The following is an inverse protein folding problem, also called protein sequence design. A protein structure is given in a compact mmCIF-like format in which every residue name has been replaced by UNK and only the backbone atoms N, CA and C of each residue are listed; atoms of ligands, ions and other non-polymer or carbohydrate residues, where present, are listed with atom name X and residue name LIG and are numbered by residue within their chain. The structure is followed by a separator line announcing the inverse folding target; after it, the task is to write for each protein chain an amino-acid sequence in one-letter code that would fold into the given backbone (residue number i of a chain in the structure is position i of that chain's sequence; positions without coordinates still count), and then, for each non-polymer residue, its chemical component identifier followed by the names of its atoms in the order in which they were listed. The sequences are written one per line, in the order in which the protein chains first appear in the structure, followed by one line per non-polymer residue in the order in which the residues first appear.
data_IF_774019642523
#
_entry.id   IF_774019642523
#
_cell.length_a   1.000
_cell.length_b   1.000
_cell.length_c   1.000
_cell.angle_alpha   90.00
_cell.angle_beta   90.00
_cell.angle_gamma   90.00
#
_symmetry.space_group_name_H-M   'P 1'
#
loop_
_entity.id
_entity.type
_entity.pdbx_description
1 polymer ?
#
# COMPACT_ATOMS: atom_id res chain seq x y z
N UNK A 1 12.16 -16.59 21.35
CA UNK A 1 13.41 -17.82 21.54
C UNK A 1 12.88 -18.99 21.24
N UNK A 2 13.39 -20.07 20.43
CA UNK A 2 13.11 -21.21 20.14
C UNK A 2 14.29 -22.37 20.79
N UNK A 3 13.69 -23.14 20.70
CA UNK A 3 14.88 -23.96 21.62
C UNK A 3 15.63 -24.99 20.47
N UNK A 4 16.39 -24.76 20.01
CA UNK A 4 17.48 -25.39 18.78
C UNK A 4 17.81 -27.70 19.48
N UNK A 5 17.04 -28.22 18.77
CA UNK A 5 17.67 -29.42 19.47
C UNK A 5 18.41 -30.31 18.80
N UNK A 6 19.66 -29.51 18.97
CA UNK A 6 20.92 -30.64 18.18
C UNK A 6 21.07 -31.95 19.24
N UNK A 7 20.97 -32.92 18.36
CA UNK A 7 21.20 -34.18 19.28
C UNK A 7 22.69 -34.69 19.10
N UNK A 8 23.50 -34.15 18.58
CA UNK A 8 25.08 -34.44 18.73
C UNK A 8 25.59 -33.14 19.08
N UNK A 9 25.53 -31.88 19.10
CA UNK A 9 26.42 -30.70 20.45
C UNK A 9 25.65 -30.14 21.81
N UNK A 10 24.01 -30.87 21.69
CA UNK A 10 23.67 -30.26 22.60
C UNK A 10 22.25 -29.25 22.37
N UNK A 11 21.13 -29.11 23.32
CA UNK A 11 20.36 -28.20 23.02
C UNK A 11 20.52 -26.72 23.35
N UNK A 12 20.36 -25.64 22.69
CA UNK A 12 20.90 -24.04 22.98
C UNK A 12 19.50 -23.42 22.46
N UNK A 13 19.34 -22.35 22.96
CA UNK A 13 18.60 -20.87 22.56
C UNK A 13 18.93 -20.59 21.24
N UNK A 14 18.00 -20.53 20.27
CA UNK A 14 17.94 -19.51 19.24
C UNK A 14 17.01 -18.49 19.21
N UNK A 15 17.15 -17.01 19.35
CA UNK A 15 16.70 -16.23 19.01
C UNK A 15 15.68 -16.73 17.33
N UNK A 16 14.60 -16.32 17.56
CA UNK A 16 13.65 -16.53 16.12
C UNK A 16 13.07 -14.77 15.84
N UNK A 17 14.08 -14.36 15.14
CA UNK A 17 13.81 -13.15 14.52
C UNK A 17 13.18 -12.89 12.96
N UNK A 18 12.11 -11.84 13.02
CA UNK A 18 11.26 -11.90 11.88
C UNK A 18 12.60 -11.39 10.50
N UNK A 19 12.20 -11.89 9.51
CA UNK A 19 12.97 -11.40 8.10
C UNK A 19 13.20 -9.91 8.15
N UNK A 20 13.70 -8.90 8.02
CA UNK A 20 14.09 -7.63 8.36
C UNK A 20 13.49 -7.04 7.14
N UNK A 21 13.70 -7.33 5.74
CA UNK A 21 13.47 -6.62 4.77
C UNK A 21 11.70 -7.12 4.34
N UNK A 22 10.69 -6.58 4.85
CA UNK A 22 9.30 -6.38 4.31
C UNK A 22 9.15 -5.47 3.46
N UNK A 23 8.61 -5.55 2.50
CA UNK A 23 8.69 -4.00 1.29
C UNK A 23 7.27 -4.79 0.39
N UNK A 24 6.32 -3.40 0.60
CA UNK A 24 5.25 -3.66 -0.35
C UNK A 24 5.96 -2.16 -1.38
N UNK A 25 6.31 -2.60 -2.56
CA UNK A 25 6.49 -1.04 -3.43
C UNK A 25 5.15 -1.17 -4.54
N UNK A 26 4.73 0.31 -5.09
CA UNK A 26 4.28 0.25 -5.86
C UNK A 26 4.26 1.33 -7.05
N UNK A 27 4.72 1.18 -8.38
CA UNK A 27 4.69 2.55 -8.98
C UNK A 27 3.41 2.40 -10.04
N UNK A 28 2.96 3.46 -10.19
CA UNK A 28 1.90 3.31 -11.04
C UNK A 28 2.47 4.90 -12.22
N UNK A 29 1.96 4.38 -13.39
CA UNK A 29 1.94 5.71 -14.33
C UNK A 29 0.40 5.54 -14.91
N UNK A 30 -0.26 6.78 -15.09
CA UNK A 30 -1.58 6.89 -15.48
C UNK A 30 -1.51 8.74 -16.54
N UNK A 31 -2.33 8.02 -17.29
CA UNK A 31 -2.58 9.02 -18.26
C UNK A 31 -4.27 9.81 -18.58
N UNK A 32 -4.96 10.44 -18.46
CA UNK A 32 -5.90 11.07 -18.55
C UNK A 32 -6.33 11.09 -19.85
N UNK A 33 -7.58 10.32 -20.49
CA UNK A 33 -7.98 11.03 -21.87
C UNK A 33 -8.72 12.05 -22.05
N UNK A 34 -9.39 12.45 -23.45
CA UNK A 34 -10.43 13.12 -23.73
C UNK A 34 -11.80 13.16 -23.04
N UNK A 35 -12.31 11.87 -22.93
CA UNK A 35 -13.62 11.34 -22.55
C UNK A 35 -13.55 10.62 -20.75
N UNK A 36 -12.38 11.22 -20.32
CA UNK A 36 -12.58 11.48 -19.02
C UNK A 36 -12.37 10.06 -18.15
N UNK A 37 -11.87 8.70 -19.07
CA UNK A 37 -10.69 7.62 -18.64
C UNK A 37 -9.43 7.90 -18.58
N UNK A 38 -8.90 7.70 -17.51
CA UNK A 38 -7.50 7.68 -16.70
C UNK A 38 -6.90 6.05 -17.71
N UNK A 39 -6.15 5.81 -17.86
CA UNK A 39 -5.45 4.39 -17.75
C UNK A 39 -4.05 4.63 -17.86
N UNK A 40 -3.60 3.47 -17.70
CA UNK A 40 -2.18 3.10 -16.58
C UNK A 40 -1.61 1.98 -16.80
N UNK A 41 -0.35 2.13 -16.26
CA UNK A 41 0.45 0.87 -16.01
C UNK A 41 0.62 0.90 -14.93
N UNK A 42 0.83 -0.37 -13.82
CA UNK A 42 1.45 -0.23 -12.74
C UNK A 42 2.12 -1.40 -12.31
N UNK A 43 3.50 -1.35 -11.78
CA UNK A 43 4.40 -2.19 -11.37
C UNK A 43 4.58 -2.60 -10.06
N UNK A 44 4.08 -4.07 -9.72
CA UNK A 44 4.49 -3.40 -7.62
C UNK A 44 5.48 -4.89 -7.59
N UNK A 45 6.04 -4.60 -6.59
CA UNK A 45 7.31 -5.29 -5.71
C UNK A 45 7.05 -5.90 -4.51
N UNK A 46 6.93 -7.25 -4.01
CA UNK A 46 6.57 -7.67 -2.50
C UNK A 46 7.89 -8.22 -2.29
N UNK A 47 8.62 -7.63 -0.97
CA UNK A 47 9.30 -8.36 -0.38
C UNK A 47 9.11 -9.58 1.15
N UNK A 48 9.79 -10.67 1.41
CA UNK A 48 10.01 -11.01 2.84
C UNK A 48 8.38 -11.73 2.94
N UNK A 49 8.26 -11.33 4.05
CA UNK A 49 6.59 -12.16 4.58
C UNK A 49 5.40 -11.55 3.91
N UNK A 50 5.55 -10.55 3.38
CA UNK A 50 4.51 -9.18 2.49
C UNK A 50 4.64 -10.25 1.20
N UNK A 51 5.77 -11.01 0.81
CA UNK A 51 5.53 -11.66 -0.94
C UNK A 51 4.93 -13.15 -0.81
N UNK A 52 5.11 -13.90 0.87
CA UNK A 52 5.20 -14.80 0.92
C UNK A 52 3.33 -15.08 1.26
N UNK A 53 2.94 -14.05 1.99
CA UNK A 53 1.94 -13.78 1.99
C UNK A 53 0.68 -13.55 0.65
N UNK A 54 1.06 -13.20 -0.13
CA UNK A 54 0.66 -13.42 -1.63
C UNK A 54 0.41 -13.93 -2.95
N UNK A 55 1.59 -14.97 -2.66
CA UNK A 55 2.01 -16.30 -2.71
C UNK A 55 1.00 -17.04 -2.74
N UNK A 56 0.73 -17.31 -1.09
CA UNK A 56 0.18 -18.26 -0.91
C UNK A 56 -1.70 -17.31 -1.61
N UNK A 57 -1.81 -16.27 -0.87
CA UNK A 57 -3.34 -16.09 -1.89
C UNK A 57 -3.17 -16.50 -3.33
N UNK A 58 -2.35 -16.32 -4.27
CA UNK A 58 -2.08 -16.75 -5.60
C UNK A 58 -2.34 -18.04 -6.07
N UNK A 59 -1.96 -18.92 -4.79
CA UNK A 59 -1.85 -20.49 -4.58
C UNK A 59 -2.99 -20.96 -4.42
N UNK A 60 -3.88 -20.13 -3.41
CA UNK A 60 -5.12 -20.95 -3.15
C UNK A 60 -6.24 -20.29 -3.63
N UNK A 61 -6.40 -19.05 -4.78
CA UNK A 61 -6.82 -18.25 -5.62
C UNK A 61 -6.82 -18.51 -6.85
N UNK A 62 -7.46 -19.00 -7.91
CA UNK A 62 -7.26 -19.22 -9.28
C UNK A 62 -7.02 -17.62 -9.45
N UNK A 63 -6.30 -17.45 -10.55
CA UNK A 63 -5.50 -16.06 -10.88
C UNK A 63 -6.56 -15.24 -11.64
N UNK A 64 -7.52 -15.78 -12.09
CA UNK A 64 -8.62 -14.93 -12.14
C UNK A 64 -9.46 -14.46 -10.82
N UNK A 65 -10.05 -15.10 -10.07
CA UNK A 65 -10.45 -14.96 -9.01
C UNK A 65 -9.16 -13.80 -8.31
N UNK A 66 -8.36 -13.80 -8.09
CA UNK A 66 -7.43 -13.13 -7.03
C UNK A 66 -7.72 -11.57 -8.40
N UNK A 67 -7.45 -11.43 -9.09
CA UNK A 67 -7.40 -10.39 -10.10
C UNK A 67 -8.92 -9.77 -9.87
N UNK A 68 -10.22 -10.60 -10.25
CA UNK A 68 -11.43 -10.37 -9.59
C UNK A 68 -11.68 -9.79 -8.24
N UNK A 69 -11.01 -9.87 -7.13
CA UNK A 69 -11.16 -9.83 -6.26
C UNK A 69 -10.18 -8.05 -5.63
N UNK A 70 -9.06 -8.17 -6.55
CA UNK A 70 -8.18 -6.92 -6.70
C UNK A 70 -9.51 -5.64 -7.11
N UNK A 71 -9.88 -6.04 -8.17
CA UNK A 71 -10.77 -4.99 -8.57
C UNK A 71 -11.88 -4.84 -8.03
N UNK A 72 -12.86 -5.58 -7.43
CA UNK A 72 -13.51 -5.35 -6.34
C UNK A 72 -13.77 -4.45 -5.47
N UNK A 73 -12.23 -4.54 -5.07
CA UNK A 73 -12.19 -3.53 -3.53
C UNK A 73 -12.17 -2.13 -3.35
N UNK A 74 -12.56 -1.45 -5.04
CA UNK A 74 -12.57 -0.03 -5.35
C UNK A 74 -13.51 -0.58 -6.70
N UNK A 75 -14.55 0.45 -6.35
CA UNK A 75 -15.40 0.57 -7.91
C UNK A 75 -14.90 1.48 -8.98
N UNK A 76 -14.97 1.16 -10.39
CA UNK A 76 -14.43 1.97 -11.65
C UNK A 76 -13.10 1.48 -11.96
N UNK A 77 -12.62 0.16 -11.84
CA UNK A 77 -11.35 0.00 -11.86
C UNK A 77 -11.51 -1.77 -12.55
N UNK A 78 -10.88 -1.36 -13.48
CA UNK A 78 -10.30 -2.51 -14.50
C UNK A 78 -9.08 -3.10 -14.42
N UNK A 79 -8.72 -4.10 -14.47
CA UNK A 79 -7.11 -4.80 -14.56
C UNK A 79 -6.92 -5.65 -16.00
N UNK A 80 -6.21 -5.44 -16.25
CA UNK A 80 -6.22 -6.09 -18.01
C UNK A 80 -4.52 -6.12 -17.99
N UNK A 81 -4.00 -7.23 -18.77
CA UNK A 81 -2.75 -7.84 -18.89
C UNK A 81 -1.98 -8.35 -17.65
N UNK A 82 -2.77 -9.16 -16.72
CA UNK A 82 -1.91 -9.15 -15.12
C UNK A 82 -0.74 -10.49 -15.77
N UNK A 83 0.57 -9.55 -14.94
CA UNK A 83 1.81 -10.83 -15.10
C UNK A 83 2.00 -11.01 -13.96
N UNK A 84 2.22 -12.13 -13.08
CA UNK A 84 3.39 -12.22 -11.85
C UNK A 84 4.62 -13.19 -12.49
N UNK A 85 5.79 -12.61 -11.95
CA UNK A 85 7.04 -12.96 -11.83
C UNK A 85 7.33 -13.25 -10.91
N UNK A 86 8.51 -14.22 -10.46
CA UNK A 86 9.06 -15.45 -9.18
C UNK A 86 8.16 -15.98 -8.54
N UNK A 87 7.20 -16.30 -8.74
CA UNK A 87 6.16 -17.04 -8.04
C UNK A 87 6.66 -18.05 -7.09
N UNK A 88 7.69 -19.05 -7.71
CA UNK A 88 8.80 -20.01 -7.10
C UNK A 88 9.55 -19.36 -6.85
N UNK A 89 10.45 -18.53 -6.66
CA UNK A 89 11.61 -18.12 -6.35
C UNK A 89 11.13 -17.01 -4.55
N UNK A 90 11.70 -18.11 -3.84
CA UNK A 90 11.00 -17.45 -2.89
C UNK A 90 12.06 -16.53 -2.18
N UNK A 91 13.62 -16.34 -2.50
CA UNK A 91 14.16 -15.36 -1.89
C UNK A 91 14.42 -14.18 -2.89
N UNK A 92 13.59 -14.16 -4.29
CA UNK A 92 12.98 -13.09 -4.96
C UNK A 92 12.20 -12.43 -4.79
N UNK A 93 11.80 -11.00 -4.51
CA UNK A 93 10.67 -10.14 -4.82
C UNK A 93 9.17 -10.95 -5.66
N UNK A 94 8.38 -11.13 -5.31
CA UNK A 94 7.57 -11.31 -5.90
C UNK A 94 6.94 -9.86 -6.62
N UNK A 95 7.14 -10.54 -8.31
CA UNK A 95 6.80 -9.24 -9.22
C UNK A 95 5.08 -9.95 -9.91
N UNK A 96 4.52 -7.98 -9.89
CA UNK A 96 3.25 -8.12 -10.65
C UNK A 96 2.89 -6.90 -11.42
N UNK A 97 2.73 -6.90 -12.72
CA UNK A 97 3.34 -6.10 -13.83
C UNK A 97 1.35 -6.26 -14.52
N UNK A 98 0.80 -4.81 -14.37
CA UNK A 98 -0.83 -5.15 -15.27
C UNK A 98 -1.15 -3.42 -15.23
N UNK A 99 -1.82 -3.44 -16.26
CA UNK A 99 -2.90 -2.57 -16.86
C UNK A 99 -4.03 -2.19 -16.11
N UNK A 100 -4.23 -0.99 -16.05
CA UNK A 100 -5.49 -0.20 -15.28
C UNK A 100 -5.88 0.34 -16.11
N UNK A 101 -7.12 0.64 -16.31
CA UNK A 101 -8.33 1.61 -16.59
C UNK A 101 -9.29 2.27 -15.45
N UNK A 102 -9.62 3.29 -15.20
CA UNK A 102 -10.05 3.71 -13.77
C UNK A 102 -11.28 4.79 -14.56
N UNK A 103 -12.16 4.45 -14.39
CA UNK A 103 -13.60 5.43 -14.09
C UNK A 103 -13.55 6.18 -13.18
N UNK A 104 -13.46 7.54 -13.16
CA UNK A 104 -13.35 8.29 -11.81
C UNK A 104 -14.44 8.89 -11.71
N UNK A 105 -15.03 9.25 -10.22
CA UNK A 105 -16.72 9.97 -9.98
C UNK A 105 -16.58 11.31 -10.68
N UNK A 106 -17.75 11.62 -10.99
CA UNK A 106 -18.16 12.52 -11.60
C UNK A 106 -19.19 13.10 -10.79
N UNK A 107 -18.88 14.46 -10.45
CA UNK A 107 -19.49 15.67 -9.90
C UNK A 107 -19.86 17.18 -10.60
N UNK A 108 -20.72 17.13 -10.99
CA UNK A 108 -20.87 18.26 -11.75
C UNK A 108 -20.08 18.12 -13.16
N UNK A 109 -19.31 19.09 -13.45
CA UNK A 109 -18.36 19.24 -14.02
C UNK A 109 -16.77 19.20 -13.71
N UNK A 110 -16.86 18.09 -12.46
CA UNK A 110 -15.75 17.77 -11.69
C UNK A 110 -15.10 16.42 -11.79
N UNK A 111 -14.23 16.23 -11.83
CA UNK A 111 -13.88 14.96 -11.43
C UNK A 111 -12.63 14.52 -10.20
N UNK A 112 -13.59 13.48 -9.90
CA UNK A 112 -12.77 12.98 -8.21
C UNK A 112 -11.86 11.96 -8.54
N UNK A 113 -10.76 11.69 -8.02
CA UNK A 113 -9.75 10.76 -7.74
C UNK A 113 -9.10 10.40 -6.80
N UNK A 114 -9.22 8.62 -6.37
CA UNK A 114 -8.65 8.81 -5.40
C UNK A 114 -7.27 8.20 -5.95
N UNK A 115 -6.28 8.78 -5.17
CA UNK A 115 -4.99 8.30 -6.00
C UNK A 115 -4.21 6.95 -5.99
N UNK A 116 -4.61 6.42 -4.58
CA UNK A 116 -4.33 5.03 -4.32
C UNK A 116 -5.71 3.83 -5.00
N UNK A 117 -5.37 3.56 -6.10
CA UNK A 117 -6.56 2.79 -6.54
C UNK A 117 -6.21 1.27 -6.43
N UNK A 118 -5.08 0.67 -6.26
CA UNK A 118 -4.99 -0.75 -6.07
C UNK A 118 -5.14 -0.97 -4.11
N UNK A 119 -5.77 -2.39 -4.10
CA UNK A 119 -5.36 -2.68 -2.92
C UNK A 119 -4.13 -2.86 -2.49
N UNK A 120 -4.60 -2.07 -0.78
CA UNK A 120 -3.97 -1.19 -0.14
C UNK A 120 -3.51 -2.52 0.75
N UNK A 121 -2.04 -2.71 1.01
CA UNK A 121 -1.48 -3.48 2.21
C UNK A 121 -2.45 -3.37 3.72
N UNK A 122 -2.78 -2.22 4.04
CA UNK A 122 -3.40 -1.74 5.05
C UNK A 122 -5.17 -1.28 4.89
N UNK A 123 -6.38 -2.54 4.88
CA UNK A 123 -7.47 -1.84 4.30
C UNK A 123 -8.63 -0.89 5.43
N UNK A 124 -8.48 -1.59 6.77
CA UNK A 124 -8.83 -0.99 8.08
C UNK A 124 -7.82 -0.64 9.06
N UNK A 125 -8.58 0.02 10.04
CA UNK A 125 -7.84 0.93 10.89
C UNK A 125 -7.26 -0.57 12.48
N UNK A 126 -6.75 -1.52 12.33
CA UNK A 126 -6.55 -2.56 13.38
C UNK A 126 -6.88 -2.21 14.81
N UNK A 127 -6.97 -0.55 15.04
CA UNK A 127 -7.26 -0.35 16.23
C UNK A 127 -8.58 0.12 16.74
N UNK A 128 -9.51 -0.46 16.76
CA UNK A 128 -10.76 -0.22 17.26
C UNK A 128 -11.22 -0.06 18.54
N UNK A 129 -10.34 -0.45 19.40
CA UNK A 129 -10.64 -0.53 21.07
C UNK A 129 -10.45 0.85 21.70
N UNK A 130 -10.90 1.49 22.72
CA UNK A 130 -10.84 2.59 23.30
C UNK A 130 -9.13 2.33 24.01
N UNK A 131 -8.87 0.98 24.58
CA UNK A 131 -7.61 1.05 25.29
C UNK A 131 -6.94 -0.57 25.23
N UNK A 132 -5.76 -0.96 25.68
CA UNK A 132 -5.49 -2.40 24.70
C UNK A 132 -4.81 -2.44 26.44
N UNK A 133 -4.55 -3.65 27.23
CA UNK A 133 -3.63 -3.67 28.38
C UNK A 133 -2.49 -4.62 28.36
N UNK A 134 -2.67 -4.97 27.02
CA UNK A 134 -1.83 -6.12 26.54
C UNK A 134 -0.52 -5.51 25.18
N UNK A 135 0.58 -5.95 25.49
CA UNK A 135 1.36 -5.39 24.04
C UNK A 135 0.89 -6.09 22.90
N UNK A 136 1.52 -5.27 21.75
CA UNK A 136 0.76 -5.55 20.93
C UNK A 136 2.17 -6.09 19.47
N UNK A 137 2.15 -6.78 18.96
CA UNK A 137 3.02 -7.26 17.73
C UNK A 137 2.28 -7.54 16.36
N UNK A 138 3.05 -6.74 15.98
CA UNK A 138 2.90 -7.03 14.30
C UNK A 138 3.58 -8.05 13.70
N UNK A 139 4.61 -9.22 14.25
CA UNK A 139 4.61 -9.92 13.51
C UNK A 139 6.65 -9.80 12.61
N UNK A 140 6.31 -8.82 12.02
CA UNK A 140 7.35 -8.10 11.55
C UNK A 140 7.49 -6.48 11.55
N UNK A 141 9.04 -5.67 10.88
CA UNK A 141 8.83 -4.62 10.70
C UNK A 141 8.55 -4.47 8.96
N UNK A 142 7.76 -3.27 8.64
CA UNK A 142 7.58 -3.47 7.02
C UNK A 142 7.52 -1.84 6.78
N UNK A 143 7.87 -1.99 5.21
CA UNK A 143 7.11 -0.12 4.46
C UNK A 143 6.53 -0.89 3.31
N UNK A 144 5.75 0.21 3.18
CA UNK A 144 5.26 0.78 1.99
C UNK A 144 5.00 1.75 1.41
N UNK A 145 5.28 1.34 0.42
CA UNK A 145 5.51 2.74 -0.93
C UNK A 145 4.60 2.94 -2.02
N UNK A 146 3.74 3.80 -2.02
CA UNK A 146 2.98 4.10 -3.35
C UNK A 146 3.94 5.48 -4.46
N UNK A 147 3.88 5.05 -5.53
CA UNK A 147 4.64 6.76 -5.94
C UNK A 147 3.12 6.29 -7.33
N UNK A 148 2.77 7.41 -7.42
CA UNK A 148 1.66 7.33 -8.35
C UNK A 148 2.59 9.10 -9.46
N UNK A 149 1.74 8.46 -10.82
CA UNK A 149 1.91 9.52 -11.61
C UNK A 149 0.94 9.62 -12.15
N UNK A 150 0.33 10.91 -12.71
CA UNK A 150 -0.58 11.22 -13.17
C UNK A 150 -0.78 12.19 -14.15
N UNK A 151 -0.28 12.19 -15.19
CA UNK A 151 -0.78 12.99 -16.79
C UNK A 151 -1.96 13.17 -16.93
N UNK A 152 -2.32 14.71 -16.94
CA UNK A 152 -3.45 15.19 -17.10
C UNK A 152 -3.71 15.52 -18.35
N UNK A 153 -2.58 15.53 -19.44
CA UNK A 153 -2.64 16.14 -20.77
C UNK A 153 -2.80 17.58 -20.67
N UNK A 154 -3.55 18.12 -21.74
CA UNK A 154 -4.51 19.28 -21.86
C UNK A 154 -5.63 19.05 -21.88
N UNK A 155 -6.11 17.98 -21.16
CA UNK A 155 -7.69 17.82 -21.28
C UNK A 155 -8.45 18.33 -19.29
N UNK A 156 -7.40 18.54 -18.71
CA UNK A 156 -7.46 18.63 -17.25
C UNK A 156 -6.82 19.32 -16.02
N UNK A 157 -7.01 20.35 -15.73
CA UNK A 157 -6.47 20.92 -14.54
C UNK A 157 -6.27 20.80 -12.91
N UNK A 158 -5.56 20.91 -12.23
CA UNK A 158 -5.92 20.65 -10.78
C UNK A 158 -6.61 21.80 -10.17
N UNK A 159 -7.59 21.36 -9.62
CA UNK A 159 -8.71 22.52 -8.48
C UNK A 159 -8.16 22.21 -7.14
N UNK A 160 -8.12 21.14 -6.87
CA UNK A 160 -7.97 20.56 -5.39
C UNK A 160 -6.59 19.42 -5.07
N UNK A 161 -5.60 19.60 -4.59
CA UNK A 161 -4.93 18.73 -4.16
C UNK A 161 -5.00 18.51 -2.51
N UNK A 162 -4.80 17.05 -2.28
CA UNK A 162 -4.58 17.23 -0.36
C UNK A 162 -3.78 17.69 -0.06
N UNK A 163 -3.21 17.75 1.20
CA UNK A 163 -2.00 18.18 1.94
C UNK A 163 -0.88 17.37 2.10
N UNK A 164 -0.10 18.01 1.64
CA UNK A 164 1.19 16.98 1.97
C UNK A 164 1.31 16.84 3.47
N UNK A 165 1.74 15.92 3.96
CA UNK A 165 1.78 15.53 5.45
C UNK A 165 3.37 14.78 5.73
N UNK A 166 3.63 14.61 6.89
CA UNK A 166 4.29 13.28 8.08
C UNK A 166 3.28 13.95 9.18
N UNK A 167 3.83 11.99 9.44
CA UNK A 167 3.62 11.29 10.95
C UNK A 167 4.48 10.57 11.70
N UNK A 168 4.46 10.78 12.83
CA UNK A 168 5.64 9.81 13.22
C UNK A 168 5.38 9.33 14.64
N UNK A 169 5.82 7.63 14.76
CA UNK A 169 5.50 7.39 15.95
C UNK A 169 7.07 8.01 17.13
N UNK A 170 6.70 7.64 18.24
CA UNK A 170 7.71 8.15 19.38
C UNK A 170 8.59 7.36 18.97
N UNK A 171 9.77 7.19 19.90
CA UNK A 171 11.12 6.77 19.29
C UNK A 171 11.75 5.73 18.19
N UNK A 172 11.44 6.85 17.07
CA UNK A 172 11.83 6.26 15.80
C UNK A 172 11.26 4.98 15.26
N UNK A 173 9.85 4.35 16.11
CA UNK A 173 8.88 2.98 16.06
C UNK A 173 8.84 3.33 14.90
N UNK A 174 8.15 3.86 14.12
CA UNK A 174 7.58 4.07 12.37
C UNK A 174 6.98 5.93 11.98
N UNK A 175 7.49 5.85 10.60
CA UNK A 175 6.75 7.28 10.01
C UNK A 175 6.12 6.99 9.28
N UNK A 176 4.35 7.90 8.56
CA UNK A 176 4.12 7.88 7.19
C UNK A 176 4.20 9.13 7.31
N UNK A 177 4.55 9.21 5.47
CA UNK A 177 4.19 10.77 4.70
C UNK A 177 4.02 10.53 3.46
N UNK A 178 2.93 11.49 3.05
CA UNK A 178 2.58 11.44 1.70
C UNK A 178 2.80 13.41 0.86
N UNK A 179 3.38 13.15 0.12
CA UNK A 179 3.45 14.24 -1.06
C UNK A 179 3.28 14.20 -2.18
N UNK A 180 2.11 15.72 -1.69
CA UNK A 180 1.64 15.84 -3.26
C UNK A 180 2.02 16.53 -4.73
N UNK A 181 2.83 16.78 -5.42
CA UNK A 181 3.37 17.81 -6.54
C UNK A 181 2.62 17.77 -7.79
N UNK A 182 1.78 19.05 -7.79
CA UNK A 182 1.34 19.16 -9.41
C UNK A 182 2.39 20.17 -9.94
N UNK A 183 3.03 19.91 -11.15
CA UNK A 183 3.78 20.98 -12.14
C UNK A 183 3.14 20.23 -13.55
N UNK A 184 2.82 21.57 -14.10
CA UNK A 184 2.26 21.70 -15.56
C UNK A 184 0.73 20.72 -15.05
N UNK A 185 0.99 19.69 -16.43
CA UNK A 185 -0.08 18.81 -16.56
C UNK A 185 0.11 17.37 -15.78
N UNK A 186 1.39 17.40 -15.05
CA UNK A 186 1.37 16.05 -14.10
C UNK A 186 1.17 16.36 -12.70
N UNK A 187 0.75 15.11 -12.33
CA UNK A 187 0.81 15.49 -10.75
C UNK A 187 1.39 14.04 -9.93
N UNK A 188 2.71 14.24 -9.20
CA UNK A 188 3.11 13.33 -9.02
C UNK A 188 2.88 13.03 -7.04
N UNK A 189 2.73 11.92 -6.69
CA UNK A 189 2.45 11.21 -5.55
C UNK A 189 3.09 10.53 -4.90
N UNK A 190 3.81 10.89 -3.50
CA UNK A 190 4.83 9.84 -2.78
C UNK A 190 4.04 9.42 -1.16
N UNK A 191 4.05 7.91 -1.67
CA UNK A 191 3.28 7.67 -0.19
C UNK A 191 4.24 6.79 0.21
N UNK A 192 4.52 7.38 1.55
CA UNK A 192 5.56 5.75 2.36
C UNK A 192 5.00 5.67 3.62
N UNK A 193 5.19 4.89 3.99
CA UNK A 193 4.77 4.24 5.17
C UNK A 193 5.74 3.26 5.78
N UNK A 194 6.31 3.01 7.05
CA UNK A 194 6.95 2.17 7.90
C UNK A 194 6.85 1.75 9.27
N UNK A 195 6.88 0.89 9.69
CA UNK A 195 7.20 0.56 11.14
C UNK A 195 8.61 -0.03 11.05
N UNK A 196 9.58 0.58 12.15
CA UNK A 196 10.98 -0.03 12.22
C UNK A 196 11.06 -0.88 13.39
N UNK A 197 10.12 -0.69 14.17
CA UNK A 197 9.73 -2.40 15.16
C UNK A 197 8.61 -2.92 14.74
N UNK A 198 8.02 -4.09 15.60
CA UNK A 198 7.05 -4.90 15.50
C UNK A 198 6.91 -5.47 16.58
N UNK A 199 6.99 -5.27 18.05
CA UNK A 199 6.48 -5.26 18.77
C UNK A 199 6.41 -3.72 20.10
N UNK A 200 5.18 -3.51 20.61
CA UNK A 200 5.20 -2.09 21.13
C UNK A 200 4.34 -2.23 22.07
N UNK A 201 4.60 -1.23 23.45
CA UNK A 201 3.87 -1.78 24.61
C UNK A 201 2.61 -1.06 24.41
N UNK A 202 1.79 -1.39 25.86
CA UNK A 202 0.34 -1.12 25.45
C UNK A 202 0.14 0.57 25.22
N UNK A 203 1.20 1.46 26.05
CA UNK A 203 1.00 2.95 26.45
C UNK A 203 1.08 3.28 25.04
N UNK A 204 1.53 2.48 23.64
CA UNK A 204 1.47 3.36 22.46
C UNK A 204 1.05 2.88 21.86
N UNK A 205 -0.34 2.25 22.48
CA UNK A 205 -1.86 1.84 21.55
C UNK A 205 -2.88 3.38 21.12
N UNK A 206 -2.69 4.80 21.70
CA UNK A 206 -3.30 5.69 21.40
C UNK A 206 -2.48 6.37 20.19
N UNK A 207 -0.93 6.15 19.74
CA UNK A 207 -0.24 6.72 18.93
C UNK A 207 -0.24 6.00 17.87
N UNK A 208 -0.20 4.60 18.10
CA UNK A 208 -1.01 3.33 16.81
C UNK A 208 -2.29 3.70 16.52
N UNK A 209 -3.29 4.04 17.44
CA UNK A 209 -4.93 4.43 16.78
C UNK A 209 -4.60 5.66 15.33
N UNK A 210 -4.26 6.49 16.27
CA UNK A 210 -3.76 8.02 15.08
C UNK A 210 -3.43 7.37 14.19
N UNK A 211 -2.06 6.96 14.38
CA UNK A 211 -0.98 6.81 12.93
C UNK A 211 -1.67 6.22 12.28
N UNK A 212 -2.58 4.93 12.22
CA UNK A 212 -3.21 4.33 11.65
C UNK A 212 -4.40 4.78 10.85
N UNK A 213 -5.20 5.62 11.85
CA UNK A 213 -6.28 6.07 11.41
C UNK A 213 -5.97 7.28 10.41
N UNK A 214 -4.76 7.65 10.43
CA UNK A 214 -4.62 8.87 9.32
C UNK A 214 -4.03 8.41 8.03
N UNK A 215 -3.70 7.18 8.55
CA UNK A 215 -2.99 6.29 7.18
C UNK A 215 -3.91 5.90 6.40
N UNK A 216 -5.09 5.32 6.82
CA UNK A 216 -6.57 4.79 6.15
C UNK A 216 -7.24 5.66 5.55
N UNK A 217 -7.05 7.20 6.52
CA UNK A 217 -8.28 8.46 5.45
C UNK A 217 -6.77 8.84 4.80
N UNK A 218 -5.25 8.83 4.66
CA UNK A 218 -4.74 9.32 3.05
C UNK A 218 -4.82 7.95 2.30
N UNK A 219 -5.22 7.12 2.40
CA UNK A 219 -5.57 5.92 1.57
C UNK A 219 -6.41 5.72 0.43
N UNK A 220 -7.63 5.77 1.99
CA UNK A 220 -9.04 6.16 1.16
C UNK A 220 -10.16 7.11 1.13
N UNK A 221 -9.97 7.98 1.58
CA UNK A 221 -11.09 8.96 2.07
C UNK A 221 -10.16 10.42 1.29
N UNK A 222 -9.32 10.54 1.21
CA UNK A 222 -8.22 11.79 0.14
C UNK A 222 -8.45 11.65 -1.46
N UNK A 223 -8.76 12.19 -1.90
CA UNK A 223 -9.46 12.78 -2.89
C UNK A 223 -8.30 14.17 -3.36
N UNK A 224 -8.40 13.69 -5.36
CA UNK A 224 -7.57 14.75 -6.25
C UNK A 224 -9.27 15.26 -7.17
N UNK A 225 -8.95 16.62 -7.05
CA UNK A 225 -10.58 17.28 -7.52
C UNK A 225 -9.57 18.14 -8.84
N UNK A 226 -10.18 17.57 -10.55
CA UNK A 226 -9.76 18.06 -11.17
C UNK A 226 -10.61 18.91 -12.37
N UNK A 227 -10.86 19.64 -13.02
CA UNK A 227 -11.63 20.41 -13.74
C UNK A 227 -11.06 20.35 -15.47
N UNK A 228 -11.99 20.35 -16.02
CA UNK A 228 -12.01 19.80 -17.42
C UNK A 228 -11.48 21.41 -17.91
N UNK A 229 -10.56 21.52 -18.94
CA UNK A 229 -10.41 23.20 -19.69
C UNK A 229 -11.08 23.14 -20.81
#
# INVERSE_FOLDING_TARGET
QGRVMDFKNGSYWMAIEPYEKNIHYVNAQITADENGIFTGKVNQANYGYIALEKRNSIDEETLPEYIKNQQNEKAGIEIDKYQVEEIKEIDKPLKENYNITIEPESVGDKIIIYPFFNKTYLNENPFKMKERSYPMDFGFPFSNTYLVSIDLGNTYEVEQLPKSRSIKLPNDDGECSVIYVAEGSKINIRFNMKLNTYRFPSDAYQSLKEYFGTIITILKEESIVLKKI
#
